data_IF_773846951118
#
_entry.id   IF_773846951118
#
_cell.length_a   1.000
_cell.length_b   1.000
_cell.length_c   1.000
_cell.angle_alpha   90.00
_cell.angle_beta   90.00
_cell.angle_gamma   90.00
#
_symmetry.space_group_name_H-M   'P 1'
#
loop_
_entity.id
_entity.type
_entity.pdbx_description
1 polymer ?
#
# COMPACT_ATOMS: atom_id res chain seq x y z
N UNK A 1 9.80 -16.13 -2.80
CA UNK A 1 8.64 -14.95 -2.36
C UNK A 1 7.34 -15.53 -1.93
N UNK A 2 7.35 -14.90 -0.87
CA UNK A 2 5.77 -15.32 -0.03
C UNK A 2 5.42 -13.52 0.71
N UNK A 3 3.66 -13.63 0.58
CA UNK A 3 3.22 -12.59 0.96
C UNK A 3 2.59 -13.22 2.09
N UNK A 4 2.11 -12.18 3.31
CA UNK A 4 1.70 -12.65 4.26
C UNK A 4 0.91 -11.73 4.85
N UNK A 5 -0.58 -11.71 5.77
CA UNK A 5 -1.31 -10.76 6.16
C UNK A 5 -0.67 -11.07 7.91
N UNK A 6 -0.43 -9.68 8.41
CA UNK A 6 0.09 -9.62 9.83
C UNK A 6 -0.81 -9.01 10.48
N UNK A 7 -1.23 -10.35 11.06
CA UNK A 7 -2.72 -10.13 12.62
C UNK A 7 -2.20 -9.46 13.96
N UNK A 8 -0.91 -9.23 14.33
CA UNK A 8 -0.96 -8.86 15.20
C UNK A 8 1.24 -8.47 15.67
N UNK A 9 1.30 -7.20 16.37
CA UNK A 9 2.58 -6.63 16.65
C UNK A 9 2.97 -6.06 15.23
N UNK A 10 2.34 -5.16 15.15
CA UNK A 10 2.19 -4.60 13.72
C UNK A 10 3.82 -3.50 13.23
N UNK A 11 3.71 -3.50 14.80
CA UNK A 11 4.74 -2.22 15.06
C UNK A 11 6.54 -2.90 14.53
N UNK A 12 6.29 -4.24 15.06
CA UNK A 12 7.80 -4.87 14.25
C UNK A 12 8.45 -4.23 13.25
N UNK A 13 7.34 -4.13 12.07
CA UNK A 13 8.19 -3.31 10.71
C UNK A 13 8.39 -1.73 10.64
N UNK A 14 8.07 -1.07 11.45
CA UNK A 14 7.87 0.43 12.02
C UNK A 14 8.82 1.10 11.34
N UNK A 15 10.40 0.31 11.21
CA UNK A 15 11.25 1.04 10.25
C UNK A 15 10.87 1.05 8.51
N UNK A 16 10.33 -0.34 8.27
CA UNK A 16 9.69 0.20 6.73
C UNK A 16 8.57 0.91 6.92
N UNK A 17 7.70 1.32 7.43
CA UNK A 17 6.52 1.99 7.40
C UNK A 17 6.83 3.80 7.64
N UNK A 18 8.21 3.77 8.35
CA UNK A 18 8.74 4.84 8.31
C UNK A 18 9.22 5.38 7.10
N UNK A 19 9.45 4.23 6.11
CA UNK A 19 10.28 4.93 4.37
C UNK A 19 8.97 5.79 3.85
N UNK A 20 7.84 5.35 4.03
CA UNK A 20 6.70 5.68 3.01
C UNK A 20 5.60 6.96 4.35
N UNK A 21 5.94 6.89 5.25
CA UNK A 21 5.28 8.14 6.30
C UNK A 21 5.68 8.33 7.17
N UNK A 22 6.31 9.12 7.16
CA UNK A 22 7.98 9.89 8.25
C UNK A 22 7.55 9.74 9.76
N UNK A 23 6.40 10.10 10.10
CA UNK A 23 5.58 10.12 11.42
C UNK A 23 4.98 8.90 11.82
N UNK A 24 5.74 8.40 12.99
CA UNK A 24 4.89 7.40 13.62
C UNK A 24 3.71 7.93 14.38
N UNK A 25 3.28 9.43 14.48
CA UNK A 25 2.06 9.60 14.85
C UNK A 25 1.14 9.33 13.77
N UNK A 26 1.57 9.72 12.53
CA UNK A 26 0.59 9.27 11.08
C UNK A 26 0.66 7.82 10.99
N UNK A 27 1.35 7.20 11.42
CA UNK A 27 1.07 5.68 10.97
C UNK A 27 0.31 4.73 12.39
N UNK A 28 0.41 5.50 13.71
CA UNK A 28 -0.43 4.96 14.82
C UNK A 28 -2.15 5.34 14.09
N UNK A 29 -2.39 6.23 13.50
CA UNK A 29 -3.53 6.55 12.90
C UNK A 29 -4.45 5.49 12.57
N UNK A 30 -4.07 4.46 11.36
CA UNK A 30 -4.33 3.48 10.97
C UNK A 30 -3.56 2.37 10.97
N UNK A 31 -2.61 2.16 11.42
CA UNK A 31 -2.01 0.65 11.41
C UNK A 31 -2.75 -0.45 12.00
N UNK A 32 -3.53 -0.36 13.19
CA UNK A 32 -4.43 -0.94 14.25
C UNK A 32 -5.34 -1.63 13.12
N UNK A 33 -6.33 -0.28 12.92
CA UNK A 33 -7.63 -0.69 11.62
C UNK A 33 -7.28 -1.45 10.54
N UNK A 34 -6.23 -1.39 10.11
CA UNK A 34 -5.32 -1.23 8.78
C UNK A 34 -5.10 -3.00 8.53
N UNK A 35 -5.48 -3.59 7.86
CA UNK A 35 -4.62 -4.50 6.93
C UNK A 35 -3.24 -4.49 6.91
N UNK A 36 -2.77 -5.29 7.21
CA UNK A 36 -0.81 -5.15 7.08
C UNK A 36 -0.42 -6.68 6.41
N UNK A 37 -0.20 -6.18 5.06
CA UNK A 37 0.33 -7.47 4.28
C UNK A 37 2.17 -7.66 4.03
N UNK A 38 2.66 -7.89 4.51
CA UNK A 38 4.42 -8.23 4.33
C UNK A 38 5.01 -8.93 3.20
N UNK A 39 5.97 -9.16 2.46
CA UNK A 39 6.62 -9.90 1.24
C UNK A 39 8.05 -9.78 1.99
N UNK A 40 7.92 -11.50 1.77
CA UNK A 40 9.21 -12.00 2.50
C UNK A 40 9.86 -12.38 1.13
N UNK A 41 10.93 -12.28 0.94
CA UNK A 41 12.12 -12.45 0.18
C UNK A 41 13.93 -13.15 0.44
N UNK A 42 13.63 -14.15 1.76
CA UNK A 42 14.90 -14.24 2.63
C UNK A 42 15.24 -12.81 3.08
N UNK A 43 13.71 -12.92 4.37
CA UNK A 43 13.62 -11.28 5.09
C UNK A 43 12.41 -11.00 4.25
N UNK A 44 12.05 -9.76 5.50
CA UNK A 44 11.22 -8.63 4.70
C UNK A 44 11.81 -7.76 4.14
N UNK A 45 11.15 -7.75 2.33
CA UNK A 45 11.27 -7.35 1.98
C UNK A 45 10.40 -5.30 1.62
N UNK A 46 8.99 -5.96 2.11
CA UNK A 46 8.12 -4.66 1.57
C UNK A 46 7.30 -5.05 2.71
N UNK A 47 6.39 -3.94 2.99
CA UNK A 47 5.17 -3.99 3.62
C UNK A 47 4.49 -2.96 3.39
N UNK A 48 2.77 -3.35 3.41
CA UNK A 48 1.76 -2.33 2.83
C UNK A 48 0.84 -2.54 3.79
N UNK A 49 0.01 -0.83 3.93
CA UNK A 49 -0.93 -1.46 5.49
C UNK A 49 -2.50 -0.63 4.23
N UNK A 50 -3.50 -1.38 4.17
CA UNK A 50 -4.68 -0.80 3.42
C UNK A 50 -5.82 -1.15 4.64
N UNK A 51 -6.63 0.38 4.53
CA UNK A 51 -7.72 0.75 5.23
C UNK A 51 -9.05 0.64 4.09
N UNK A 52 -10.18 0.23 5.74
CA UNK A 52 -11.98 0.04 4.91
C UNK A 52 -12.13 1.92 5.15
N UNK A 53 -12.22 1.94 3.88
CA UNK A 53 -12.93 3.83 4.20
C UNK A 53 -14.29 3.72 4.35
N UNK A 54 -15.09 3.03 3.78
CA UNK A 54 -16.45 2.75 3.78
C UNK A 54 -16.59 2.54 2.36
N UNK A 55 -18.11 2.42 2.44
CA UNK A 55 -19.03 2.73 0.90
C UNK A 55 -18.62 1.86 0.00
N UNK A 56 -17.71 0.79 -0.28
CA UNK A 56 -17.17 0.05 -0.77
C UNK A 56 -15.55 0.68 -1.40
N UNK A 57 -15.09 1.57 -0.39
CA UNK A 57 -13.78 2.17 -0.76
C UNK A 57 -12.92 1.46 0.35
N UNK A 58 -11.62 1.07 -0.02
CA UNK A 58 -10.36 0.99 0.74
C UNK A 58 -9.40 1.92 0.15
N UNK A 59 -8.29 1.96 0.87
CA UNK A 59 -7.09 2.83 0.80
C UNK A 59 -5.64 2.29 1.23
N UNK A 60 -5.19 2.37 -0.06
CA UNK A 60 -3.21 2.03 0.65
C UNK A 60 -3.01 3.14 1.26
N UNK A 61 -2.57 3.36 2.40
CA UNK A 61 -2.53 4.15 3.31
C UNK A 61 -0.74 4.14 3.58
N UNK A 62 0.19 3.10 3.40
CA UNK A 62 1.91 2.95 3.05
C UNK A 62 1.48 1.75 2.63
N UNK A 63 2.64 1.85 1.79
CA UNK A 63 3.19 0.63 0.86
C UNK A 63 5.23 1.14 1.13
N UNK A 64 6.00 0.58 1.38
CA UNK A 64 7.28 0.73 1.44
C UNK A 64 8.07 -0.78 0.92
N UNK A 65 8.96 -0.33 0.40
CA UNK A 65 10.30 -1.48 0.03
C UNK A 65 11.72 -0.99 0.79
N UNK A 66 12.56 -1.93 0.95
CA UNK A 66 13.56 -1.84 1.42
C UNK A 66 14.68 -1.57 0.64
N UNK A 67 15.35 0.04 1.11
CA UNK A 67 16.03 0.44 -0.33
C UNK A 67 17.08 -0.09 -0.59
N UNK A 68 17.21 -1.13 0.09
CA UNK A 68 18.84 -1.79 -0.54
C UNK A 68 17.64 -2.96 -1.80
N UNK A 69 16.56 -3.03 -1.43
CA UNK A 69 16.06 -4.30 -2.13
C UNK A 69 15.06 -3.17 -3.52
N UNK A 70 15.02 -1.67 -4.24
CA UNK A 70 14.76 -1.13 -4.64
C UNK A 70 14.84 -1.51 -6.33
N UNK A 71 14.19 -1.26 -7.52
CA UNK A 71 14.23 -2.23 -8.50
C UNK A 71 13.66 -3.46 -8.53
N UNK A 72 13.90 -4.18 -7.86
CA UNK A 72 13.80 -5.57 -7.84
C UNK A 72 12.25 -6.45 -8.24
N UNK A 73 11.15 -5.12 -8.00
CA UNK A 73 9.85 -5.41 -8.81
C UNK A 73 9.08 -5.76 -7.25
N UNK A 74 9.65 -5.99 -5.78
CA UNK A 74 8.64 -6.31 -4.47
C UNK A 74 7.55 -5.17 -4.87
N UNK A 75 7.77 -4.16 -4.66
CA UNK A 75 6.58 -3.03 -4.79
C UNK A 75 5.57 -3.60 -5.58
N UNK A 76 6.02 -3.62 -6.56
CA UNK A 76 4.92 -4.27 -7.95
C UNK A 76 4.47 -5.38 -7.65
N UNK A 77 5.12 -6.52 -7.04
CA UNK A 77 4.26 -7.53 -6.85
C UNK A 77 3.55 -7.41 -5.65
N UNK A 78 4.23 -6.56 -5.07
CA UNK A 78 3.02 -6.67 -3.32
C UNK A 78 1.63 -5.77 -3.70
N UNK A 79 2.21 -4.29 -4.69
CA UNK A 79 0.84 -4.08 -4.99
C UNK A 79 -0.24 -5.30 -5.98
N UNK A 80 0.11 -5.99 -6.51
CA UNK A 80 -0.17 -6.66 -7.59
C UNK A 80 -1.31 -7.37 -6.69
N UNK A 81 -0.59 -8.42 -6.14
CA UNK A 81 -1.62 -9.22 -4.70
C UNK A 81 -2.31 -8.66 -4.40
N UNK A 82 -2.40 -6.76 -3.58
CA UNK A 82 -3.36 -6.08 -2.96
C UNK A 82 -4.53 -5.53 -3.86
N UNK A 83 -4.68 -5.78 -4.94
CA UNK A 83 -4.99 -5.63 -6.22
C UNK A 83 -6.51 -6.88 -6.61
N UNK A 84 -5.78 -7.68 -6.76
CA UNK A 84 -6.25 -9.07 -6.41
C UNK A 84 -6.75 -9.53 -5.21
N UNK A 85 -6.38 -9.22 -4.26
CA UNK A 85 -7.22 -9.82 -3.10
C UNK A 85 -8.22 -8.81 -2.57
N UNK A 86 -7.90 -7.57 -3.16
CA UNK A 86 -9.59 -6.81 -2.58
C UNK A 86 -10.31 -6.70 -3.85
N UNK A 87 -10.19 -7.63 -4.83
CA UNK A 87 -11.16 -7.81 -6.02
C UNK A 87 -12.14 -8.43 -5.47
N UNK A 88 -13.36 -7.73 -5.40
CA UNK A 88 -14.55 -8.76 -4.97
C UNK A 88 -14.90 -8.33 -3.52
N UNK A 89 -14.33 -7.55 -2.71
CA UNK A 89 -14.36 -7.18 -1.42
C UNK A 89 -14.42 -5.49 -1.53
N UNK A 90 -14.38 -4.81 -2.67
CA UNK A 90 -14.58 -3.29 -2.66
C UNK A 90 -14.54 -2.86 -3.70
N UNK A 91 -15.26 -2.05 -4.32
CA UNK A 91 -15.32 -1.39 -5.60
C UNK A 91 -14.11 -0.91 -6.13
N UNK A 92 -13.61 -0.22 -5.29
CA UNK A 92 -12.35 0.55 -5.53
C UNK A 92 -11.32 0.85 -4.91
N UNK A 93 -10.17 1.01 -5.05
CA UNK A 93 -8.88 0.94 -3.99
C UNK A 93 -8.72 2.50 -4.40
N UNK A 94 -8.05 3.28 -3.81
CA UNK A 94 -7.18 4.49 -3.52
C UNK A 94 -6.02 4.37 -2.89
N UNK A 95 -4.97 5.70 -3.34
CA UNK A 95 -3.92 5.88 -3.35
C UNK A 95 -3.53 7.45 -2.65
N UNK A 96 -3.34 7.85 -1.72
CA UNK A 96 -2.75 8.98 -2.04
C UNK A 96 -1.43 9.44 -2.67
N UNK A 97 -1.33 10.67 -3.78
CA UNK A 97 -0.15 10.80 -4.29
C UNK A 97 1.06 10.98 -4.12
N UNK A 98 2.01 10.34 -3.92
CA UNK A 98 3.66 10.62 -3.58
C UNK A 98 3.97 12.07 -4.73
N UNK A 99 4.38 12.61 -3.68
CA UNK A 99 5.00 14.28 -4.76
C UNK A 99 5.57 14.05 -5.45
N UNK A 100 6.17 12.88 -6.21
CA UNK A 100 7.63 12.83 -7.01
C UNK A 100 6.56 12.07 -8.10
N UNK A 101 7.06 12.42 -9.48
CA UNK A 101 6.91 11.87 -10.95
C UNK A 101 6.82 10.05 -10.91
N UNK A 102 7.80 9.90 -9.96
CA UNK A 102 8.00 8.65 -10.08
C UNK A 102 6.96 7.71 -9.20
N UNK A 103 7.01 8.01 -8.12
CA UNK A 103 5.16 7.93 -7.58
C UNK A 103 4.12 7.80 -8.26
N UNK A 104 3.93 8.44 -9.12
CA UNK A 104 3.10 8.79 -10.39
C UNK A 104 2.51 7.93 -11.11
N UNK A 105 4.10 7.62 -11.69
CA UNK A 105 3.83 6.57 -13.26
C UNK A 105 4.23 5.43 -12.33
N UNK A 106 4.58 4.97 -11.05
CA UNK A 106 3.99 3.58 -10.51
C UNK A 106 3.14 3.53 -10.61
N UNK A 107 2.13 4.12 -9.94
CA UNK A 107 0.59 3.92 -9.65
C UNK A 107 -0.56 4.14 -11.11
N UNK A 108 0.26 4.58 -11.87
CA UNK A 108 -0.33 4.75 -13.08
C UNK A 108 0.17 3.75 -14.07
N UNK A 109 1.20 3.39 -14.33
CA UNK A 109 1.30 1.85 -14.74
C UNK A 109 0.94 0.40 -13.93
N UNK A 110 0.46 1.09 -12.76
CA UNK A 110 -0.46 -0.31 -12.07
C UNK A 110 -1.61 -0.08 -12.48
N UNK A 111 -2.49 0.70 -13.10
CA UNK A 111 -3.73 0.89 -13.38
C UNK A 111 -4.63 1.93 -12.73
N UNK A 112 -3.60 2.80 -11.78
CA UNK A 112 -4.37 3.84 -11.52
C UNK A 112 -4.66 4.80 -12.28
N UNK A 113 -5.66 6.14 -11.92
CA UNK A 113 -5.70 6.96 -12.79
C UNK A 113 -5.75 8.14 -11.34
N UNK A 114 -5.14 9.21 -12.03
CA UNK A 114 -5.31 10.38 -11.10
C UNK A 114 -7.12 11.05 -11.01
N UNK A 115 -7.28 10.95 -9.94
CA UNK A 115 -8.60 11.16 -9.08
C UNK A 115 -9.12 12.79 -9.64
N UNK A 116 -10.71 13.09 -10.15
CA UNK A 116 -11.34 13.68 -10.67
C UNK A 116 -12.08 14.48 -9.42
N UNK A 117 -12.71 13.34 -8.28
CA UNK A 117 -13.59 13.82 -7.59
C UNK A 117 -12.38 13.54 -5.82
N UNK A 118 -11.29 13.38 -5.73
CA UNK A 118 -10.66 13.06 -4.38
C UNK A 118 -9.73 13.98 -4.63
N UNK A 119 -9.18 14.93 -4.11
CA UNK A 119 -7.97 15.75 -4.71
C UNK A 119 -6.91 15.10 -4.37
N UNK A 120 -5.51 14.95 -4.58
CA UNK A 120 -4.34 14.43 -3.97
C UNK A 120 -4.38 12.68 -4.28
N UNK A 121 -5.51 11.95 -5.18
CA UNK A 121 -5.80 10.90 -4.90
C UNK A 121 -5.65 9.97 -6.44
N UNK A 122 -5.26 8.91 -6.43
CA UNK A 122 -4.80 8.26 -8.07
C UNK A 122 -6.39 7.26 -7.52
N UNK A 123 -7.25 6.40 -8.11
CA UNK A 123 -8.21 5.54 -7.98
C UNK A 123 -7.78 4.82 -9.32
N UNK A 124 -8.31 3.23 -8.83
CA UNK A 124 -8.10 2.11 -9.19
C UNK A 124 -9.96 1.50 -9.14
N UNK A 125 -10.80 1.24 -10.08
CA UNK A 125 -12.14 0.96 -9.99
C UNK A 125 -11.94 -0.55 -10.28
N UNK A 126 -12.73 -1.28 -9.33
CA UNK A 126 -12.71 -3.06 -9.58
C UNK A 126 -14.24 -2.82 -10.31
N UNK A 127 -14.07 -3.63 -11.54
CA UNK A 127 -15.65 -3.80 -12.32
C UNK A 127 -16.61 -4.93 -12.11
#
# INVERSE_FOLDING_TARGET
MNIRKIESDKKQFLDLLLLADEQESMIDRYIDRGEMFVLDDNGTKAVAVVTDEGNGCCELKNIAVAPECHRQGYGKALLSFLLSYYKGKFRQIIVGTGETPQHRAFYEHCGFTFSHRIEGFFTRHYD
#
